data_IF_240732727565
#
_entry.id   IF_240732727565
#
_cell.length_a   1.000
_cell.length_b   1.000
_cell.length_c   1.000
_cell.angle_alpha   90.00
_cell.angle_beta   90.00
_cell.angle_gamma   90.00
#
_symmetry.space_group_name_H-M   'P 1'
#
loop_
_entity.id
_entity.type
_entity.pdbx_description
1 polymer ?
#
# COMPACT_ATOMS: atom_id res chain seq x y z
N UNK A 1 1.79 -44.59 -15.11
CA UNK A 1 0.45 -44.11 -15.40
C UNK A 1 0.78 -42.53 -15.57
N UNK A 2 0.91 -41.90 -16.67
CA UNK A 2 0.96 -40.24 -16.64
C UNK A 2 -0.31 -39.39 -16.30
N UNK A 3 -0.35 -39.35 -14.98
CA UNK A 3 -1.62 -38.38 -14.70
C UNK A 3 -1.64 -36.98 -14.94
N UNK A 4 -2.56 -36.83 -16.30
CA UNK A 4 -2.88 -35.73 -16.99
C UNK A 4 -3.34 -34.57 -15.69
N UNK A 5 -2.55 -34.13 -14.44
CA UNK A 5 -2.81 -33.00 -13.87
C UNK A 5 -3.61 -32.19 -14.25
N UNK A 6 -4.97 -32.00 -14.07
CA UNK A 6 -5.88 -31.36 -14.73
C UNK A 6 -5.56 -29.60 -14.01
N UNK A 7 -5.19 -28.44 -14.41
CA UNK A 7 -4.69 -27.57 -14.31
C UNK A 7 -6.22 -26.63 -14.10
N UNK A 8 -6.31 -26.55 -12.74
CA UNK A 8 -7.73 -25.57 -12.51
C UNK A 8 -6.75 -24.12 -11.80
N UNK A 9 -8.09 -23.12 -12.42
CA UNK A 9 -8.04 -21.28 -12.16
C UNK A 9 -8.68 -21.48 -10.72
N UNK A 10 -8.84 -20.36 -10.32
CA UNK A 10 -9.05 -20.19 -8.84
C UNK A 10 -10.86 -20.38 -9.47
N UNK A 11 -11.27 -19.92 -10.61
CA UNK A 11 -12.49 -19.99 -10.66
C UNK A 11 -13.27 -21.44 -10.90
N UNK A 12 -12.61 -22.16 -11.53
CA UNK A 12 -12.84 -23.72 -11.52
C UNK A 12 -12.75 -24.57 -10.26
N UNK A 13 -12.12 -24.31 -8.87
CA UNK A 13 -12.18 -24.36 -7.79
C UNK A 13 -13.56 -23.75 -7.19
N UNK A 14 -13.71 -22.35 -6.95
CA UNK A 14 -15.23 -22.37 -6.98
C UNK A 14 -16.06 -22.80 -7.18
N UNK A 15 -16.12 -23.00 -8.37
CA UNK A 15 -17.57 -23.99 -9.26
C UNK A 15 -17.38 -25.44 -8.63
N UNK A 16 -15.89 -26.52 -8.17
CA UNK A 16 -16.56 -27.14 -8.16
C UNK A 16 -16.53 -27.60 -6.01
N UNK A 17 -15.92 -26.68 -5.05
CA UNK A 17 -16.22 -26.48 -3.78
C UNK A 17 -17.10 -25.70 -3.15
N UNK A 18 -17.99 -25.01 -4.30
CA UNK A 18 -19.08 -23.79 -3.89
C UNK A 18 -18.75 -22.98 -2.77
N UNK A 19 -17.85 -22.58 -2.96
CA UNK A 19 -16.69 -21.64 -2.29
C UNK A 19 -16.46 -20.25 -3.49
N UNK A 20 -17.21 -19.23 -2.75
CA UNK A 20 -16.70 -17.12 -3.54
C UNK A 20 -15.41 -18.02 -4.29
N UNK A 21 -15.03 -17.53 -5.10
CA UNK A 21 -13.22 -16.81 -6.11
C UNK A 21 -12.78 -16.25 -5.28
N UNK A 22 -13.40 -15.68 -4.50
CA UNK A 22 -12.74 -14.76 -3.72
C UNK A 22 -12.28 -14.74 -2.35
N UNK A 23 -12.85 -16.18 -1.75
CA UNK A 23 -12.21 -16.74 -0.55
C UNK A 23 -11.65 -17.52 -0.97
N UNK A 24 -11.49 -18.57 -2.16
CA UNK A 24 -10.79 -19.17 -2.59
C UNK A 24 -9.13 -18.75 -2.47
N UNK A 25 -9.20 -17.33 -3.43
CA UNK A 25 -7.88 -16.41 -3.44
C UNK A 25 -7.41 -16.04 -1.93
N UNK A 26 -8.37 -15.54 -1.20
CA UNK A 26 -7.60 -15.51 0.24
C UNK A 26 -7.08 -16.53 1.50
N UNK A 27 -7.82 -17.48 0.93
CA UNK A 27 -7.11 -18.96 1.56
C UNK A 27 -6.12 -19.28 0.85
N UNK A 28 -6.07 -19.44 -0.53
CA UNK A 28 -5.00 -19.60 -1.33
C UNK A 28 -3.64 -18.55 -1.09
N UNK A 29 -4.00 -17.62 -0.70
CA UNK A 29 -3.14 -16.42 -0.16
C UNK A 29 -2.54 -16.71 1.38
N UNK A 30 -3.47 -17.18 2.01
CA UNK A 30 -3.05 -17.09 3.74
C UNK A 30 -2.01 -18.61 3.80
N UNK A 31 -2.88 -19.72 3.33
CA UNK A 31 -2.57 -20.93 3.16
C UNK A 31 -1.20 -21.10 1.92
N UNK A 32 -0.40 -20.92 1.48
CA UNK A 32 0.28 -20.42 0.32
C UNK A 32 1.00 -21.72 -0.14
N UNK A 33 1.60 -22.26 1.38
CA UNK A 33 2.65 -23.35 1.85
C UNK A 33 1.76 -24.65 1.97
N UNK A 34 0.16 -24.85 2.18
CA UNK A 34 -0.41 -26.17 1.96
C UNK A 34 -0.83 -26.34 1.13
N UNK A 35 -1.09 -25.14 -0.48
CA UNK A 35 -1.76 -25.47 -1.23
C UNK A 35 -0.94 -25.90 -2.63
N UNK A 36 -0.51 -26.88 -3.19
CA UNK A 36 -0.47 -26.81 -4.36
C UNK A 36 -0.76 -26.33 -5.82
N UNK A 37 0.34 -24.95 -5.75
CA UNK A 37 -0.15 -24.16 -6.72
C UNK A 37 1.72 -23.49 -7.41
N UNK A 38 0.70 -22.94 -8.59
CA UNK A 38 2.20 -23.03 -9.54
C UNK A 38 1.57 -21.52 -9.91
N UNK A 39 2.87 -20.58 -9.94
CA UNK A 39 2.37 -19.34 -10.85
C UNK A 39 2.71 -19.54 -12.54
N UNK A 40 1.58 -19.54 -13.49
CA UNK A 40 1.73 -18.81 -14.64
C UNK A 40 1.25 -17.32 -15.17
N UNK A 41 3.14 -16.31 -15.18
CA UNK A 41 2.45 -15.23 -15.42
C UNK A 41 1.76 -14.71 -14.01
N UNK A 42 0.70 -14.06 -14.36
CA UNK A 42 -0.13 -13.21 -14.07
C UNK A 42 -1.21 -13.61 -12.95
N UNK A 43 -1.18 -15.08 -13.52
CA UNK A 43 -2.59 -16.24 -12.55
C UNK A 43 -1.70 -17.40 -11.90
N UNK A 44 -2.28 -17.93 -10.95
CA UNK A 44 -2.26 -18.90 -9.83
C UNK A 44 -2.89 -20.19 -10.31
N UNK A 45 -2.40 -21.18 -10.71
CA UNK A 45 -2.77 -22.00 -10.95
C UNK A 45 -2.64 -23.56 -10.48
N UNK A 46 -4.01 -24.66 -9.66
CA UNK A 46 -3.93 -25.00 -8.91
C UNK A 46 -3.83 -26.38 -9.50
N UNK A 47 -3.56 -27.47 -8.75
CA UNK A 47 -3.45 -28.99 -8.99
C UNK A 47 -4.85 -29.49 -8.37
N UNK A 48 -5.45 -30.44 -8.86
CA UNK A 48 -6.44 -30.94 -8.62
C UNK A 48 -6.75 -31.32 -7.19
N UNK A 49 -5.54 -31.95 -6.53
CA UNK A 49 -5.34 -31.91 -4.65
C UNK A 49 -5.90 -30.70 -4.17
N UNK A 50 -5.56 -29.43 -5.00
CA UNK A 50 -5.50 -27.86 -3.93
C UNK A 50 -7.39 -28.00 -3.82
N UNK A 51 -8.45 -28.44 -4.22
CA UNK A 51 -9.99 -28.22 -4.13
C UNK A 51 -9.99 -29.11 -2.86
N UNK A 52 -9.58 -30.38 -2.47
CA UNK A 52 -9.59 -30.85 -1.32
C UNK A 52 -9.14 -29.87 -0.15
N UNK A 53 -7.85 -29.77 -0.32
CA UNK A 53 -7.18 -29.04 0.72
C UNK A 53 -8.24 -27.67 1.19
N UNK A 54 -8.11 -26.55 -0.12
CA UNK A 54 -9.01 -25.61 0.24
C UNK A 54 -10.45 -25.62 0.92
N UNK A 55 -11.08 -26.60 0.63
CA UNK A 55 -12.49 -27.10 0.89
C UNK A 55 -12.38 -27.33 2.62
N UNK A 56 -11.45 -28.54 2.89
CA UNK A 56 -10.97 -28.94 4.23
C UNK A 56 -10.72 -27.76 5.29
N UNK A 57 -9.89 -26.21 4.21
CA UNK A 57 -9.36 -25.13 4.87
C UNK A 57 -10.86 -24.20 5.07
N UNK A 58 -11.19 -24.68 4.53
CA UNK A 58 -12.83 -23.42 4.32
C UNK A 58 -13.59 -24.05 5.64
N UNK A 59 -13.74 -25.34 5.46
CA UNK A 59 -14.73 -26.18 6.74
C UNK A 59 -14.22 -26.02 8.34
N UNK A 60 -12.63 -25.54 8.51
CA UNK A 60 -12.14 -25.49 9.58
C UNK A 60 -12.04 -24.23 9.76
N UNK A 61 -11.90 -23.11 9.07
CA UNK A 61 -12.10 -21.52 9.10
C UNK A 61 -14.01 -21.36 9.69
N UNK A 62 -14.34 -21.75 9.03
CA UNK A 62 -16.32 -22.18 9.25
C UNK A 62 -16.22 -22.71 10.45
N UNK A 63 -15.47 -23.35 11.40
CA UNK A 63 -15.87 -23.91 12.93
C UNK A 63 -14.95 -23.33 13.44
N UNK A 64 -14.77 -21.97 13.48
CA UNK A 64 -14.11 -21.16 14.13
C UNK A 64 -12.44 -21.39 14.78
N UNK A 65 -12.08 -22.41 13.73
CA UNK A 65 -10.52 -22.98 14.27
C UNK A 65 -9.46 -21.61 14.33
N UNK A 66 -8.74 -21.59 14.48
CA UNK A 66 -7.68 -20.33 14.31
C UNK A 66 -6.59 -21.05 13.36
N UNK A 67 -5.89 -19.97 12.97
CA UNK A 67 -5.00 -20.44 11.39
C UNK A 67 -4.02 -20.96 11.81
N UNK A 68 -3.36 -21.11 12.82
CA UNK A 68 -2.54 -21.71 13.92
C UNK A 68 -2.66 -23.42 13.80
N UNK A 69 -3.75 -23.32 14.37
CA UNK A 69 -4.21 -25.34 14.33
C UNK A 69 -4.55 -25.66 13.11
N UNK A 70 -5.14 -24.88 12.02
CA UNK A 70 -5.13 -25.24 10.68
C UNK A 70 -4.05 -25.80 10.39
N UNK A 71 -2.66 -25.24 10.22
CA UNK A 71 -1.12 -24.75 10.21
C UNK A 71 -0.79 -26.70 10.75
N UNK A 72 -1.07 -26.63 11.81
CA UNK A 72 -0.79 -27.77 12.97
C UNK A 72 -1.29 -29.58 11.92
N UNK A 73 -2.52 -28.97 11.82
CA UNK A 73 -3.71 -30.49 11.34
C UNK A 73 -3.05 -30.57 10.24
N UNK A 74 -2.64 -29.89 8.83
CA UNK A 74 -1.76 -30.42 7.98
C UNK A 74 -0.26 -30.51 8.07
N UNK A 75 0.08 -30.59 9.01
CA UNK A 75 1.82 -31.12 9.47
C UNK A 75 2.90 -30.04 8.89
N UNK A 76 2.54 -28.75 8.78
CA UNK A 76 3.00 -28.00 8.67
C UNK A 76 3.34 -26.77 9.45
N UNK A 77 4.63 -26.41 10.16
CA UNK A 77 4.78 -24.83 11.04
C UNK A 77 3.56 -24.03 10.63
N UNK A 78 2.80 -23.13 11.54
CA UNK A 78 2.55 -21.73 10.77
C UNK A 78 3.51 -20.96 10.32
N UNK A 79 3.34 -20.27 9.26
CA UNK A 79 4.60 -19.09 9.41
C UNK A 79 4.57 -17.80 10.35
N UNK A 80 5.35 -17.47 10.79
CA UNK A 80 5.76 -16.69 11.51
C UNK A 80 5.04 -15.37 11.57
N UNK A 81 3.74 -14.88 12.36
CA UNK A 81 3.57 -13.89 12.27
C UNK A 81 4.49 -12.88 12.25
N UNK A 82 4.98 -12.43 11.06
CA UNK A 82 5.69 -11.07 10.95
C UNK A 82 4.98 -9.71 11.58
N UNK A 83 5.79 -9.58 12.43
CA UNK A 83 5.65 -8.02 13.75
C UNK A 83 5.17 -7.12 12.83
N UNK A 84 4.46 -5.97 13.04
CA UNK A 84 3.59 -5.26 12.58
C UNK A 84 4.94 -3.76 11.91
N UNK A 85 6.08 -3.85 12.78
CA UNK A 85 7.31 -3.84 12.48
C UNK A 85 7.79 -3.95 11.24
N UNK A 86 7.45 -5.35 11.33
CA UNK A 86 8.34 -5.99 9.97
C UNK A 86 7.18 -6.36 8.63
N UNK A 87 5.81 -6.33 8.78
CA UNK A 87 5.44 -5.74 7.60
C UNK A 87 5.34 -4.92 7.24
N UNK A 88 4.98 -3.59 8.39
CA UNK A 88 5.65 -2.45 7.25
C UNK A 88 6.81 -2.27 6.58
N UNK A 89 7.95 -2.82 6.89
CA UNK A 89 9.24 -2.63 6.17
C UNK A 89 9.04 -3.37 4.55
N UNK A 90 8.25 -4.43 4.97
CA UNK A 90 8.39 -5.40 3.64
C UNK A 90 7.06 -4.53 2.66
N UNK A 91 6.18 -4.00 3.37
CA UNK A 91 5.22 -2.92 2.42
C UNK A 91 6.15 -1.98 1.55
N UNK A 92 6.85 -1.14 2.02
CA UNK A 92 7.67 -0.50 1.91
C UNK A 92 8.61 -0.62 0.47
N UNK A 93 9.40 -1.92 0.98
CA UNK A 93 10.38 -2.74 0.12
C UNK A 93 9.53 -2.99 -1.34
N UNK A 94 8.23 -3.75 -1.17
CA UNK A 94 7.55 -4.27 -2.28
C UNK A 94 7.25 -3.03 -3.34
N UNK A 95 6.58 -1.40 -2.43
CA UNK A 95 6.24 -0.48 -2.98
C UNK A 95 7.54 0.27 -3.99
N UNK A 96 8.73 0.13 -2.99
CA UNK A 96 10.19 0.37 -3.63
C UNK A 96 10.27 -0.21 -5.04
N UNK A 97 10.23 -1.84 -5.11
CA UNK A 97 10.64 -2.55 -5.66
C UNK A 97 9.61 -2.22 -6.71
N UNK A 98 8.29 -2.12 -6.93
CA UNK A 98 7.15 -1.65 -7.79
C UNK A 98 7.07 -0.39 -9.08
N UNK A 99 7.98 0.66 -7.62
CA UNK A 99 8.48 1.79 -8.47
C UNK A 99 9.80 1.71 -9.42
N UNK A 100 10.56 1.10 -8.95
CA UNK A 100 11.84 0.32 -9.64
C UNK A 100 11.70 -0.70 -11.02
N UNK A 101 10.59 -1.46 -10.61
CA UNK A 101 10.40 -2.24 -11.97
C UNK A 101 9.22 -1.21 -12.85
N UNK A 102 8.55 -0.11 -12.68
CA UNK A 102 7.90 0.36 -13.40
C UNK A 102 9.02 1.67 -13.99
N UNK A 103 9.94 2.13 -13.18
CA UNK A 103 11.14 2.88 -13.91
C UNK A 103 11.59 2.16 -14.78
N UNK A 104 12.04 0.65 -14.86
CA UNK A 104 12.55 0.01 -15.60
C UNK A 104 11.98 0.00 -16.93
N UNK A 105 10.54 0.19 -16.97
CA UNK A 105 9.15 -0.27 -18.25
C UNK A 105 9.56 1.24 -19.10
N UNK A 106 9.73 2.39 -18.29
CA UNK A 106 9.16 3.60 -19.04
C UNK A 106 10.83 3.81 -19.57
N UNK A 107 11.92 3.12 -19.15
CA UNK A 107 12.94 2.93 -19.84
C UNK A 107 13.69 2.21 -20.98
N UNK A 108 12.76 0.97 -21.29
CA UNK A 108 12.33 -0.38 -22.03
C UNK A 108 11.53 0.65 -23.41
N UNK A 109 10.73 1.57 -23.03
CA UNK A 109 10.07 1.61 -23.96
C UNK A 109 10.46 3.32 -25.29
N UNK A 110 11.72 3.84 -24.84
CA UNK A 110 12.36 4.85 -25.15
C UNK A 110 13.77 4.35 -25.92
N UNK A 111 13.97 2.95 -25.36
CA UNK A 111 15.25 2.58 -26.05
C UNK A 111 14.87 2.35 -27.58
N UNK A 112 14.39 2.54 -28.76
CA UNK A 112 14.71 1.62 -29.96
C UNK A 112 14.09 2.92 -31.00
N UNK A 113 15.06 4.02 -31.04
CA UNK A 113 14.93 5.05 -31.98
C UNK A 113 15.92 5.73 -32.23
N UNK A 114 17.55 5.27 -31.67
CA UNK A 114 18.75 5.76 -31.87
C UNK A 114 19.80 4.56 -32.96
N UNK A 115 19.65 5.00 -34.49
CA UNK A 115 20.36 4.32 -35.45
C UNK A 115 21.93 4.09 -35.12
N UNK A 116 22.59 3.01 -35.83
CA UNK A 116 24.40 2.77 -34.94
C UNK A 116 24.88 3.68 -35.99
N UNK A 117 26.24 4.09 -35.28
CA UNK A 117 27.45 4.44 -35.43
C UNK A 117 28.04 5.41 -34.45
N UNK A 118 29.29 5.02 -34.05
CA UNK A 118 30.21 4.71 -34.65
C UNK A 118 31.40 4.40 -33.48
N UNK A 119 31.83 2.80 -33.81
CA UNK A 119 32.95 2.62 -32.87
C UNK A 119 34.09 3.38 -32.88
N UNK A 120 34.80 3.61 -31.79
CA UNK A 120 35.87 4.06 -31.83
C UNK A 120 36.70 3.19 -30.47
N UNK A 121 37.71 2.68 -31.07
CA UNK A 121 39.21 1.73 -30.06
C UNK A 121 40.08 2.82 -29.25
N UNK A 122 40.33 3.20 -28.34
CA UNK A 122 41.23 3.62 -27.68
C UNK A 122 41.91 2.54 -26.64
N UNK A 123 42.56 1.97 -26.74
CA UNK A 123 44.03 1.59 -25.67
C UNK A 123 44.83 3.04 -25.00
N UNK A 124 44.48 2.47 -23.70
CA UNK A 124 46.41 2.81 -23.10
C UNK A 124 46.22 2.95 -21.59
N UNK A 125 46.76 1.99 -21.30
CA UNK A 125 47.75 2.09 -20.02
C UNK A 125 48.02 3.63 -19.80
N UNK A 126 48.01 4.48 -18.88
CA UNK A 126 48.87 4.85 -17.77
C UNK A 126 48.27 5.24 -16.31
N UNK A 127 49.74 4.66 -15.73
CA UNK A 127 49.85 5.50 -13.78
C UNK A 127 48.78 6.87 -13.64
N UNK A 128 48.09 6.74 -12.16
CA UNK A 128 48.43 7.26 -11.09
C UNK A 128 48.78 9.07 -11.33
N UNK A 129 47.42 9.44 -10.45
CA UNK A 129 47.81 10.20 -9.33
C UNK A 129 45.79 10.39 -9.00
N UNK A 130 45.42 10.41 -8.06
CA UNK A 130 44.34 10.99 -7.09
C UNK A 130 44.00 11.91 -6.80
N UNK A 131 42.94 12.94 -7.59
CA UNK A 131 42.66 14.05 -7.19
C UNK A 131 41.08 14.03 -6.72
N UNK A 132 40.56 14.58 -6.00
CA UNK A 132 39.54 14.27 -5.13
C UNK A 132 38.04 14.81 -6.20
N UNK A 133 37.37 13.70 -6.24
CA UNK A 133 35.75 14.09 -6.99
C UNK A 133 35.20 15.31 -6.20
N UNK A 134 34.69 16.15 -6.91
CA UNK A 134 33.95 17.48 -6.35
C UNK A 134 32.67 17.26 -7.03
N UNK A 135 31.47 17.29 -5.93
CA UNK A 135 30.43 17.00 -6.36
C UNK A 135 29.77 18.16 -7.46
N UNK A 136 29.50 18.00 -8.44
CA UNK A 136 28.57 18.15 -9.75
C UNK A 136 27.02 17.92 -9.14
N UNK A 137 26.58 18.84 -8.91
CA UNK A 137 24.78 18.98 -9.00
C UNK A 137 24.23 18.38 -10.49
N UNK A 138 23.02 17.64 -10.22
CA UNK A 138 22.30 17.50 -11.69
C UNK A 138 21.91 18.98 -12.29
N UNK A 139 21.85 18.78 -13.56
CA UNK A 139 21.66 19.66 -13.92
C UNK A 139 19.77 20.39 -14.44
N UNK A 140 19.53 21.57 -13.28
CA UNK A 140 18.64 22.35 -13.37
C UNK A 140 17.69 22.38 -15.00
N UNK A 141 16.09 21.71 -14.83
CA UNK A 141 15.61 21.24 -15.63
C UNK A 141 15.14 22.86 -16.36
N UNK A 142 15.11 23.80 -16.13
CA UNK A 142 15.39 24.81 -16.91
C UNK A 142 16.96 24.94 -17.71
N UNK A 143 17.78 25.16 -17.62
CA UNK A 143 19.10 25.02 -18.08
C UNK A 143 19.03 23.39 -19.78
N UNK A 144 18.11 22.16 -19.24
CA UNK A 144 17.93 21.61 -20.02
C UNK A 144 17.07 21.90 -21.03
N UNK A 145 15.94 22.85 -20.79
CA UNK A 145 14.88 23.51 -21.27
C UNK A 145 15.38 23.90 -22.73
N UNK A 146 16.24 25.40 -22.05
CA UNK A 146 16.70 26.40 -22.76
C UNK A 146 17.96 25.71 -24.17
N UNK A 147 18.83 24.75 -23.51
CA UNK A 147 19.62 23.54 -24.31
C UNK A 147 18.98 23.05 -25.40
N UNK A 148 17.86 22.66 -25.44
CA UNK A 148 16.99 21.78 -25.95
C UNK A 148 15.73 22.41 -27.15
N UNK A 149 15.45 24.31 -26.76
CA UNK A 149 15.19 25.13 -27.63
C UNK A 149 16.39 25.72 -28.44
N UNK A 150 17.69 25.79 -28.13
CA UNK A 150 18.52 26.14 -28.74
C UNK A 150 19.04 25.41 -29.80
N UNK A 151 18.99 24.10 -29.65
CA UNK A 151 18.80 22.58 -30.51
C UNK A 151 18.02 22.85 -31.10
N UNK A 152 16.59 22.89 -31.09
CA UNK A 152 15.58 23.42 -31.90
C UNK A 152 15.41 24.42 -32.91
N UNK A 153 15.82 25.84 -32.44
CA UNK A 153 16.23 27.26 -33.26
C UNK A 153 17.07 26.51 -34.26
N UNK A 154 18.12 25.47 -34.38
CA UNK A 154 19.04 25.78 -35.13
C UNK A 154 18.67 24.67 -36.30
N UNK A 155 18.17 23.77 -35.65
CA UNK A 155 17.43 22.30 -36.57
C UNK A 155 16.34 23.43 -37.68
N UNK A 156 15.37 24.35 -37.13
CA UNK A 156 14.77 25.30 -37.50
C UNK A 156 15.52 26.03 -39.01
N UNK A 157 16.59 26.64 -38.83
CA UNK A 157 17.27 27.31 -39.20
C UNK A 157 17.70 26.88 -40.18
N UNK A 158 18.66 25.16 -40.41
CA UNK A 158 18.65 24.51 -41.41
C UNK A 158 17.46 23.87 -42.48
N UNK A 159 16.43 23.68 -41.62
CA UNK A 159 14.89 22.99 -42.39
C UNK A 159 14.77 24.34 -43.47
N UNK A 160 15.07 24.95 -43.27
CA UNK A 160 14.61 26.79 -43.64
C UNK A 160 15.31 26.88 -45.26
N UNK A 161 16.55 26.73 -44.79
CA UNK A 161 17.67 26.67 -45.94
C UNK A 161 17.71 25.59 -47.03
N UNK A 162 17.09 24.58 -46.35
CA UNK A 162 16.35 23.24 -47.63
C UNK A 162 15.42 23.86 -48.31
N UNK A 163 14.55 23.93 -47.65
CA UNK A 163 13.38 24.53 -48.42
C UNK A 163 13.23 25.00 -49.23
N UNK A 164 14.43 26.11 -49.21
CA UNK A 164 14.58 27.11 -50.39
C UNK A 164 15.41 26.28 -51.84
N UNK A 165 15.84 25.03 -51.45
CA UNK A 165 16.52 24.63 -52.85
C UNK A 165 15.59 23.31 -53.14
N UNK A 166 14.58 22.61 -52.83
CA UNK A 166 13.81 21.39 -52.87
C UNK A 166 12.88 22.11 -54.10
N UNK A 167 12.20 21.09 -54.90
CA UNK A 167 11.53 21.36 -55.76
C UNK A 167 9.89 21.28 -54.89
N UNK A 168 9.30 21.70 -55.19
CA UNK A 168 7.58 22.07 -54.93
C UNK A 168 6.89 21.01 -54.46
N UNK A 169 6.92 20.02 -55.19
CA UNK A 169 6.37 18.45 -55.13
C UNK A 169 6.99 17.77 -54.07
N UNK A 170 8.25 18.08 -53.72
CA UNK A 170 8.89 17.49 -52.32
C UNK A 170 8.35 17.79 -51.11
N UNK A 171 8.47 19.07 -50.96
CA UNK A 171 7.93 19.82 -50.19
C UNK A 171 6.28 19.82 -49.77
N UNK A 172 5.56 19.72 -50.58
CA UNK A 172 4.28 19.58 -50.47
C UNK A 172 4.28 18.06 -49.49
N UNK A 173 4.86 17.23 -49.81
CA UNK A 173 4.38 15.84 -49.70
C UNK A 173 4.97 15.65 -48.07
N UNK A 174 6.02 16.71 -47.71
CA UNK A 174 6.63 16.65 -46.37
C UNK A 174 5.80 17.47 -45.51
N UNK A 175 4.87 18.39 -46.07
CA UNK A 175 3.99 19.09 -45.46
C UNK A 175 2.59 18.31 -45.51
N UNK A 176 2.15 17.40 -46.60
CA UNK A 176 1.23 16.46 -45.99
C UNK A 176 1.75 15.42 -45.27
N UNK A 177 2.50 14.86 -44.74
CA UNK A 177 3.04 13.64 -44.11
C UNK A 177 3.00 14.77 -42.25
N UNK A 178 4.11 15.91 -42.51
CA UNK A 178 3.91 17.08 -41.03
C UNK A 178 2.42 17.10 -40.65
N UNK A 179 1.47 17.50 -41.63
CA UNK A 179 0.24 17.78 -41.25
C UNK A 179 -0.58 16.59 -40.46
N UNK A 180 -0.55 15.30 -41.32
CA UNK A 180 -0.62 14.37 -40.64
C UNK A 180 -0.61 13.69 -39.28
N UNK A 181 1.08 14.04 -38.77
CA UNK A 181 1.50 13.95 -37.70
C UNK A 181 1.06 14.64 -36.92
N UNK A 182 0.80 16.05 -37.14
CA UNK A 182 0.40 16.57 -36.53
C UNK A 182 -1.30 16.32 -35.90
N UNK A 183 -1.87 15.79 -36.53
CA UNK A 183 -3.83 15.89 -36.64
C UNK A 183 -3.39 14.53 -35.29
N UNK A 184 -2.61 13.49 -35.70
CA UNK A 184 -2.07 12.17 -35.02
C UNK A 184 -1.59 12.51 -33.52
N UNK A 185 -0.73 13.49 -32.88
CA UNK A 185 -0.47 14.23 -32.03
C UNK A 185 -1.62 15.06 -31.30
N UNK A 186 -2.39 15.95 -31.96
CA UNK A 186 -3.26 16.80 -31.02
C UNK A 186 -4.47 15.58 -30.80
N UNK A 187 -4.74 14.51 -31.23
CA UNK A 187 -6.12 13.65 -31.03
C UNK A 187 -5.61 12.70 -29.68
N UNK A 188 -3.82 12.51 -29.54
CA UNK A 188 -3.61 12.03 -28.63
C UNK A 188 -3.54 13.52 -27.35
N UNK A 189 -3.19 14.19 -27.50
CA UNK A 189 -3.08 15.46 -26.63
C UNK A 189 -5.03 15.59 -26.10
N UNK A 190 -5.52 15.87 -26.81
CA UNK A 190 -7.33 15.52 -26.40
C UNK A 190 -7.08 14.52 -25.27
N UNK A 191 -6.71 13.06 -26.14
CA UNK A 191 -6.97 11.94 -24.94
C UNK A 191 -6.46 12.10 -23.65
N UNK A 192 -5.24 12.11 -23.52
CA UNK A 192 -4.59 12.64 -22.20
C UNK A 192 -5.24 13.67 -21.49
N UNK A 193 -5.35 14.52 -22.03
CA UNK A 193 -6.09 16.00 -21.53
C UNK A 193 -7.41 15.14 -20.74
N UNK A 194 -8.34 14.37 -21.57
CA UNK A 194 -9.17 13.95 -21.24
C UNK A 194 -9.54 12.95 -20.18
N UNK A 195 -8.14 12.10 -20.16
CA UNK A 195 -8.14 11.16 -18.93
C UNK A 195 -7.24 12.28 -17.30
N UNK A 196 -6.47 13.09 -17.71
CA UNK A 196 -6.34 13.62 -16.79
C UNK A 196 -7.38 14.57 -15.85
N UNK A 197 -8.24 14.63 -16.64
CA UNK A 197 -9.43 15.42 -16.27
C UNK A 197 -10.40 14.06 -15.89
N UNK A 198 -10.48 13.49 -16.29
CA UNK A 198 -11.82 12.36 -15.28
C UNK A 198 -10.62 11.60 -14.09
N UNK A 199 -9.53 11.39 -14.20
CA UNK A 199 -8.55 11.14 -12.86
C UNK A 199 -8.70 12.10 -12.08
N UNK A 200 -8.61 13.41 -12.34
CA UNK A 200 -8.91 14.96 -11.18
C UNK A 200 -9.98 14.34 -10.76
N UNK A 201 -11.40 14.05 -11.76
CA UNK A 201 -12.86 14.47 -11.31
C UNK A 201 -12.60 13.30 -10.05
N UNK A 202 -11.86 12.18 -10.11
CA UNK A 202 -12.35 11.13 -9.66
C UNK A 202 -11.25 11.16 -8.30
N UNK A 203 -10.26 11.98 -8.17
CA UNK A 203 -9.46 12.61 -6.89
C UNK A 203 -10.17 13.21 -6.04
N UNK A 204 -10.71 14.13 -6.60
CA UNK A 204 -11.81 15.40 -5.94
C UNK A 204 -13.46 14.62 -5.27
N UNK A 205 -14.21 13.44 -5.92
CA UNK A 205 -14.99 12.63 -5.40
C UNK A 205 -13.99 11.69 -3.92
N UNK A 206 -12.94 11.42 -4.24
CA UNK A 206 -12.13 10.58 -3.11
C UNK A 206 -11.77 11.16 -1.89
N UNK A 207 -11.41 12.39 -2.60
CA UNK A 207 -11.09 13.36 -1.28
C UNK A 207 -12.18 14.25 -0.69
N UNK A 208 -13.44 14.44 -1.42
CA UNK A 208 -14.55 14.69 -0.54
C UNK A 208 -14.97 13.39 0.07
N UNK A 209 -15.14 12.13 -0.27
CA UNK A 209 -15.46 11.16 0.38
C UNK A 209 -14.50 11.27 1.97
N UNK A 210 -13.07 11.44 1.52
CA UNK A 210 -12.38 11.26 2.83
C UNK A 210 -12.95 12.74 4.09
N UNK A 211 -13.07 13.81 3.15
CA UNK A 211 -13.41 14.94 3.85
C UNK A 211 -14.39 14.05 4.67
N UNK A 212 -15.92 13.45 4.45
CA UNK A 212 -17.07 13.12 5.10
C UNK A 212 -16.72 12.44 5.84
N UNK A 213 -16.23 11.23 6.15
CA UNK A 213 -15.33 9.92 6.68
C UNK A 213 -14.65 11.25 8.08
N UNK A 214 -13.98 11.65 7.91
CA UNK A 214 -13.18 12.44 8.78
C UNK A 214 -13.58 12.96 9.63
N UNK A 215 -14.70 14.20 9.27
CA UNK A 215 -16.09 14.56 10.16
C UNK A 215 -16.88 13.90 10.74
N UNK A 216 -17.10 12.56 10.01
CA UNK A 216 -17.63 11.69 11.01
C UNK A 216 -17.52 11.03 12.62
N UNK A 217 -15.63 10.86 11.84
CA UNK A 217 -14.70 10.00 13.32
C UNK A 217 -14.75 11.30 14.01
N UNK A 218 -14.76 12.35 13.79
CA UNK A 218 -14.41 13.55 14.63
C UNK A 218 -15.60 13.62 15.80
N UNK A 219 -16.52 13.43 15.16
CA UNK A 219 -17.68 13.69 16.19
C UNK A 219 -18.25 12.33 17.04
N UNK A 220 -17.75 10.94 16.52
CA UNK A 220 -17.24 9.69 17.12
C UNK A 220 -16.53 10.10 17.68
N UNK A 221 -15.34 10.80 17.82
CA UNK A 221 -14.30 11.09 18.46
C UNK A 221 -15.12 12.25 20.14
N UNK A 222 -15.41 13.34 19.60
CA UNK A 222 -16.36 13.87 20.49
C UNK A 222 -17.46 13.47 21.62
N UNK A 223 -17.99 12.48 20.60
CA UNK A 223 -18.91 11.49 21.75
C UNK A 223 -17.99 10.83 22.72
N UNK A 224 -17.19 10.35 22.77
CA UNK A 224 -16.73 8.63 23.17
C UNK A 224 -15.81 10.19 24.42
N UNK A 225 -15.19 11.33 23.83
CA UNK A 225 -15.23 11.90 24.87
C UNK A 225 -15.74 12.81 26.46
N UNK A 226 -17.02 12.81 25.88
CA UNK A 226 -18.04 13.11 26.21
C UNK A 226 -18.41 11.48 27.35
N UNK A 227 -18.03 10.41 26.89
CA UNK A 227 -18.48 9.37 27.56
C UNK A 227 -17.34 9.44 29.10
N UNK A 228 -16.08 9.38 28.71
CA UNK A 228 -14.67 9.35 29.32
C UNK A 228 -15.19 10.68 30.59
N UNK A 229 -15.57 11.90 30.05
CA UNK A 229 -15.38 13.05 30.95
C UNK A 229 -16.78 12.58 31.70
N UNK A 230 -18.32 11.80 31.82
CA UNK A 230 -19.63 11.25 32.15
C UNK A 230 -18.46 10.13 33.36
N UNK A 231 -17.78 9.06 32.70
CA UNK A 231 -17.20 8.41 33.64
C UNK A 231 -16.43 8.86 34.51
N UNK A 232 -15.20 9.45 34.26
CA UNK A 232 -14.09 10.55 35.37
C UNK A 232 -15.48 10.90 36.02
N UNK A 233 -16.49 11.68 36.28
CA UNK A 233 -16.85 12.21 37.17
C UNK A 233 -17.79 11.10 38.06
N UNK A 234 -18.80 9.92 37.42
CA UNK A 234 -18.72 9.37 37.97
C UNK A 234 -18.17 8.63 39.00
N UNK A 235 -16.67 8.28 38.99
CA UNK A 235 -15.69 7.78 39.75
C UNK A 235 -15.56 8.34 40.46
N UNK A 236 -15.48 10.13 40.67
CA UNK A 236 -15.10 11.01 41.60
C UNK A 236 -16.37 10.90 42.88
N UNK A 237 -17.56 11.10 41.97
CA UNK A 237 -18.42 11.01 43.13
C UNK A 237 -18.56 9.79 43.97
N UNK A 238 -18.18 8.60 43.05
CA UNK A 238 -18.48 7.19 43.40
C UNK A 238 -16.71 6.92 44.76
N UNK A 239 -15.41 7.43 44.80
CA UNK A 239 -15.22 8.02 45.60
C UNK A 239 -15.38 8.52 46.90
N UNK A 240 -15.90 9.54 46.42
CA UNK A 240 -16.52 10.45 47.56
C UNK A 240 -17.49 10.00 48.29
N UNK A 241 -18.21 9.40 47.85
CA UNK A 241 -18.98 8.25 48.47
C UNK A 241 -18.33 7.30 49.58
N UNK A 242 -17.68 6.67 48.94
CA UNK A 242 -17.03 5.57 49.41
C UNK A 242 -15.81 5.82 50.74
N UNK A 243 -15.14 7.30 50.64
CA UNK A 243 -14.56 8.37 51.66
C UNK A 243 -15.67 8.78 52.43
N UNK A 244 -16.72 8.60 52.14
CA UNK A 244 -17.48 9.01 53.17
C UNK A 244 -18.21 8.15 54.20
N UNK A 245 -18.22 6.99 53.46
CA UNK A 245 -19.03 5.50 54.32
C UNK A 245 -17.82 5.35 55.31
N UNK A 246 -16.43 4.92 54.78
CA UNK A 246 -15.38 4.61 54.95
C UNK A 246 -15.07 5.59 56.66
N UNK A 247 -15.31 6.63 56.59
CA UNK A 247 -14.99 8.03 57.63
C UNK A 247 -16.04 7.45 58.78
N UNK A 248 -17.66 7.31 58.03
CA UNK A 248 -18.24 7.06 59.20
C UNK A 248 -18.49 6.04 59.90
N UNK A 249 -18.00 4.56 59.31
CA UNK A 249 -17.24 3.50 59.46
C UNK A 249 -16.45 3.42 61.09
N UNK A 250 -15.31 4.18 60.54
CA UNK A 250 -14.17 5.17 61.95
C UNK A 250 -14.91 5.80 63.09
N UNK A 251 -15.88 6.15 62.47
CA UNK A 251 -16.79 6.75 63.79
C UNK A 251 -17.22 5.54 64.71
N UNK A 252 -18.26 5.43 64.36
CA UNK A 252 -18.98 3.92 64.35
C UNK A 252 -17.96 3.09 65.30
N UNK A 253 -17.30 2.92 64.67
CA UNK A 253 -16.02 1.79 65.04
C UNK A 253 -15.52 2.54 66.82
N UNK A 254 -15.03 4.10 66.39
CA UNK A 254 -14.37 4.26 67.66
C UNK A 254 -15.20 4.78 68.78
N UNK A 255 -16.79 4.97 68.46
CA UNK A 255 -17.94 5.04 69.44
C UNK A 255 -18.05 3.61 70.34
N UNK A 256 -18.10 2.77 68.98
CA UNK A 256 -18.42 1.30 69.99
C UNK A 256 -16.78 0.98 70.86
N UNK A 257 -15.71 1.21 70.02
CA UNK A 257 -14.80 1.08 70.93
C UNK A 257 -14.91 1.95 72.27
N UNK A 258 -15.36 2.84 72.60
CA UNK A 258 -15.06 3.65 73.66
C UNK A 258 -15.92 3.09 74.51
N UNK A 259 -17.14 2.66 73.72
CA UNK A 259 -18.43 2.14 74.66
C UNK A 259 -17.82 0.36 75.80
N UNK A 260 -17.54 0.13 74.71
CA UNK A 260 -16.22 -1.00 75.33
C UNK A 260 -15.91 -1.04 76.76
N UNK A 261 -14.88 -0.32 76.30
CA UNK A 261 -13.61 0.46 77.13
C UNK A 261 -14.53 0.45 78.77
N UNK A 262 -15.76 1.63 78.31
CA UNK A 262 -16.32 2.00 79.42
C UNK A 262 -17.26 0.77 80.22
N UNK A 263 -17.66 -0.47 79.34
CA UNK A 263 -17.95 -1.81 80.29
C UNK A 263 -17.01 -2.46 80.82
N UNK A 264 -16.08 -2.27 80.40
CA UNK A 264 -14.94 -2.84 81.35
C UNK A 264 -14.51 -2.50 82.45
N UNK A 265 -15.11 -0.98 82.87
CA UNK A 265 -14.84 -0.65 84.29
C UNK A 265 -16.12 -1.36 84.86
N UNK A 266 -15.63 -1.45 86.29
CA UNK A 266 -16.40 -2.06 87.03
C UNK A 266 -18.13 -0.89 87.23
N UNK A 267 -19.66 -1.96 87.43
CA UNK A 267 -20.40 -1.08 87.20
C UNK A 267 -20.90 0.59 87.82
N UNK A 268 -19.78 0.67 89.45
CA UNK A 268 -20.09 2.21 90.15
C UNK A 268 -19.33 2.66 89.52
N UNK A 269 -17.95 2.68 88.90
CA UNK A 269 -17.25 3.53 88.00
C UNK A 269 -17.53 3.90 86.28
N UNK A 270 -18.51 3.56 85.96
CA UNK A 270 -19.13 3.89 84.66
C UNK A 270 -19.62 5.20 84.93
N UNK A 271 -19.53 5.89 83.98
CA UNK A 271 -19.76 7.42 83.92
C UNK A 271 -21.61 7.44 83.59
#
# INVERSE_FOLDING_TARGET
>A
MADTEKKLKAADIAEISGISEREVKSISDEFASLIPSHTLGRIKIYEEKAVDVISKINSLKQSGTASEDIFTQFGKAAPAKKSTKERMTETLRKNQASLGARAAHITKDYGNSIPPGTKTKTSTKSSGTAKSAETAEPPSMISMVTDAVSTAEKRVNRLISLADSAPDSEVADKIGSAELRISKLTLRIEKIESEIAAMQKTSERNMNDIKDMLSSLEKRTDIANDWVNYFEKSLDEYKASQDAVCSNLKKSVADAAADIEELKKPFWKRK
#
